data_IF_443977438814
#
_entry.id   IF_443977438814
#
_cell.length_a   1.000
_cell.length_b   1.000
_cell.length_c   1.000
_cell.angle_alpha   90.00
_cell.angle_beta   90.00
_cell.angle_gamma   90.00
#
_symmetry.space_group_name_H-M   'P 1'
#
loop_
_entity.id
_entity.type
_entity.pdbx_description
1 polymer ?
#
# COMPACT_ATOMS: atom_id res chain seq x y z
N UNK A 1 -30.32 9.21 5.98
CA UNK A 1 -30.76 10.76 5.54
C UNK A 1 -31.60 11.06 4.28
N UNK A 2 -32.90 11.05 4.13
CA UNK A 2 -33.36 11.62 3.05
C UNK A 2 -32.83 13.05 2.23
N UNK A 3 -31.65 13.01 2.20
CA UNK A 3 -30.92 14.23 1.99
C UNK A 3 -29.53 14.41 2.40
N UNK A 4 -28.93 15.66 3.18
CA UNK A 4 -27.55 16.05 3.12
C UNK A 4 -27.05 16.18 4.83
N UNK A 5 -26.49 15.48 5.33
CA UNK A 5 -25.73 16.37 6.55
C UNK A 5 -24.64 16.88 6.66
N UNK A 6 -25.03 17.83 7.05
CA UNK A 6 -23.40 18.94 7.51
C UNK A 6 -23.23 19.22 8.83
N UNK A 7 -22.20 19.10 9.45
CA UNK A 7 -21.58 19.27 10.46
C UNK A 7 -20.09 19.79 10.98
N UNK A 8 -19.93 20.28 11.59
CA UNK A 8 -18.57 21.01 11.82
C UNK A 8 -17.82 19.42 12.10
N UNK A 9 -18.07 18.73 12.90
CA UNK A 9 -17.22 17.03 13.43
C UNK A 9 -18.34 16.49 13.40
N UNK A 10 -17.76 15.05 13.12
CA UNK A 10 -18.15 13.68 12.42
C UNK A 10 -17.27 12.64 14.11
N UNK A 11 -17.34 12.61 14.90
CA UNK A 11 -16.54 11.55 15.43
C UNK A 11 -17.26 10.29 15.34
N UNK A 12 -16.40 9.28 14.98
CA UNK A 12 -16.81 7.64 14.90
C UNK A 12 -15.93 7.24 15.84
N UNK A 13 -16.73 6.36 17.10
CA UNK A 13 -15.97 5.32 17.71
C UNK A 13 -16.52 3.96 17.02
N UNK A 14 -15.15 3.35 16.54
CA UNK A 14 -14.99 2.25 16.17
C UNK A 14 -15.05 1.16 17.27
N UNK A 15 -15.62 0.10 16.90
CA UNK A 15 -15.84 -1.35 17.97
C UNK A 15 -14.15 -1.58 17.52
N UNK A 16 -13.94 -1.92 16.34
CA UNK A 16 -12.66 -2.53 15.90
C UNK A 16 -11.24 -2.07 16.42
N UNK A 17 -10.59 -2.15 16.50
CA UNK A 17 -9.13 -1.76 16.51
C UNK A 17 -8.86 -0.74 15.15
N UNK A 18 -8.10 0.54 15.60
CA UNK A 18 -7.70 1.29 14.40
C UNK A 18 -6.49 0.43 13.96
N UNK A 19 -6.06 0.84 12.59
CA UNK A 19 -5.61 -0.72 11.32
C UNK A 19 -3.70 0.02 12.08
N UNK A 20 -3.18 0.37 13.04
CA UNK A 20 -1.94 0.17 13.59
C UNK A 20 -0.92 -1.03 13.61
N UNK A 21 -2.22 -2.16 13.74
CA UNK A 21 -1.51 -3.53 13.81
C UNK A 21 -0.66 -3.89 12.33
N UNK A 22 -0.78 -3.03 11.40
CA UNK A 22 -0.34 -3.11 10.08
C UNK A 22 1.22 -2.95 10.26
N UNK A 23 1.72 -2.69 11.53
CA UNK A 23 3.16 -2.19 12.11
C UNK A 23 3.52 -3.14 12.76
N UNK A 24 2.86 -4.33 13.30
CA UNK A 24 3.11 -5.54 14.14
C UNK A 24 3.83 -6.00 13.51
N UNK A 25 4.92 -6.74 14.41
CA UNK A 25 6.47 -7.76 13.83
C UNK A 25 5.60 -8.76 12.91
N UNK A 26 4.59 -9.52 13.68
CA UNK A 26 4.03 -10.85 12.55
C UNK A 26 2.93 -10.11 12.01
N UNK A 27 2.60 -9.33 11.98
CA UNK A 27 1.76 -8.80 10.48
C UNK A 27 2.16 -9.54 9.22
N UNK A 28 1.01 -10.44 8.66
CA UNK A 28 1.12 -10.83 7.51
C UNK A 28 0.62 -9.78 6.43
N UNK A 29 2.24 -8.95 6.07
CA UNK A 29 1.68 -8.31 4.79
C UNK A 29 1.67 -8.63 3.14
N UNK A 30 0.35 -8.60 2.57
CA UNK A 30 0.10 -9.65 1.82
C UNK A 30 1.15 -9.15 0.08
N UNK A 31 2.06 -10.15 0.00
CA UNK A 31 2.72 -9.43 -1.74
C UNK A 31 1.84 -8.72 -2.70
N UNK A 32 2.21 -7.99 -3.30
CA UNK A 32 1.91 -6.92 -4.46
C UNK A 32 1.34 -7.75 -5.35
N UNK A 33 1.70 -9.00 -5.91
CA UNK A 33 1.53 -10.07 -6.94
C UNK A 33 0.15 -10.66 -6.49
N UNK A 34 -0.01 -11.09 -4.87
CA UNK A 34 -1.15 -11.91 -4.35
C UNK A 34 -2.37 -10.48 -4.43
N UNK A 35 -1.80 -9.05 -3.90
CA UNK A 35 -2.63 -8.40 -4.07
C UNK A 35 -3.37 -7.41 -5.77
N UNK A 36 -2.48 -7.70 -6.73
CA UNK A 36 -2.46 -7.94 -8.16
C UNK A 36 -3.65 -8.89 -8.62
N UNK A 37 -3.59 -10.44 -8.24
CA UNK A 37 -4.41 -11.12 -8.57
C UNK A 37 -5.65 -10.52 -7.83
N UNK A 38 -5.86 -10.79 -6.52
CA UNK A 38 -6.96 -10.37 -5.70
C UNK A 38 -7.70 -9.41 -6.55
N UNK A 39 -6.36 -8.01 -6.85
CA UNK A 39 -7.95 -6.79 -7.42
C UNK A 39 -8.10 -7.44 -9.19
N UNK A 40 -7.70 -8.43 -9.96
CA UNK A 40 -8.22 -8.89 -11.23
C UNK A 40 -9.41 -9.80 -11.13
N UNK A 41 -9.72 -10.55 -9.77
CA UNK A 41 -10.42 -11.74 -9.34
C UNK A 41 -11.48 -11.08 -8.82
N UNK A 42 -11.64 -10.12 -7.83
CA UNK A 42 -12.57 -9.43 -7.53
C UNK A 42 -12.78 -7.97 -7.92
N UNK A 43 -11.56 -7.30 -8.38
CA UNK A 43 -12.15 -5.92 -9.01
C UNK A 43 -12.13 -4.94 -8.09
N UNK A 44 -11.66 -5.11 -7.26
CA UNK A 44 -11.73 -4.30 -5.88
C UNK A 44 -10.24 -4.15 -4.71
N UNK A 45 -9.67 -4.00 -4.34
CA UNK A 45 -8.78 -3.93 -3.32
C UNK A 45 -8.96 -5.06 -1.78
N UNK A 46 -8.12 -6.00 -1.70
CA UNK A 46 -8.22 -6.89 -0.49
C UNK A 46 -8.51 -6.01 0.72
N UNK A 47 -10.52 -6.67 2.00
CA UNK A 47 -10.56 -6.20 2.80
C UNK A 47 -11.54 -5.18 2.25
N UNK A 48 -11.39 -4.68 1.02
CA UNK A 48 -12.89 -3.13 0.78
C UNK A 48 -13.84 -3.82 0.41
N UNK A 49 -14.99 -3.62 0.45
CA UNK A 49 -16.50 -3.93 -0.25
C UNK A 49 -16.19 -3.30 -1.57
N UNK A 50 -16.91 -4.20 -2.31
CA UNK A 50 -17.38 -4.38 -3.48
C UNK A 50 -18.01 -2.69 -3.79
N UNK A 51 -18.06 -2.28 -4.70
CA UNK A 51 -19.20 -1.35 -5.18
C UNK A 51 -20.53 -1.69 -4.96
N UNK A 52 -21.07 -3.01 -5.19
CA UNK A 52 -22.17 -3.34 -5.38
C UNK A 52 -22.79 -3.96 -4.07
N UNK A 53 -21.87 -3.94 -2.89
CA UNK A 53 -22.00 -4.21 -1.52
C UNK A 53 -22.68 -2.64 -0.88
N UNK A 54 -21.94 -1.56 -1.52
CA UNK A 54 -21.83 -0.34 -1.05
C UNK A 54 -23.76 0.11 -1.65
N UNK A 55 -23.56 0.02 -2.84
CA UNK A 55 -24.65 0.27 -3.56
C UNK A 55 -25.90 -0.30 -2.75
N UNK A 56 -25.96 -1.72 -2.35
CA UNK A 56 -26.87 -2.20 -1.63
C UNK A 56 -27.03 -1.83 -0.04
N UNK A 57 -25.75 -1.93 0.74
CA UNK A 57 -25.96 -1.49 2.12
C UNK A 57 -25.64 -0.61 2.58
N UNK A 58 -25.04 0.25 1.65
CA UNK A 58 -24.73 2.20 1.99
C UNK A 58 -23.31 1.89 2.70
N UNK A 59 -22.60 2.68 2.56
CA UNK A 59 -21.69 3.35 3.58
C UNK A 59 -21.17 3.12 4.83
N UNK A 60 -20.63 2.22 5.37
CA UNK A 60 -20.25 2.57 6.48
C UNK A 60 -18.97 2.81 6.59
N UNK A 61 -19.37 4.40 6.92
CA UNK A 61 -17.74 5.65 6.96
C UNK A 61 -16.53 5.07 7.89
N UNK A 62 -17.43 4.30 9.12
CA UNK A 62 -16.07 4.48 9.80
C UNK A 62 -15.52 3.36 9.70
N UNK A 63 -16.08 1.94 9.47
CA UNK A 63 -14.96 0.62 8.93
C UNK A 63 -14.51 1.20 7.49
N UNK A 64 -15.14 2.18 6.63
CA UNK A 64 -14.66 2.25 5.55
C UNK A 64 -13.30 3.08 5.76
N UNK A 65 -13.01 4.13 6.54
CA UNK A 65 -12.10 4.88 6.55
C UNK A 65 -11.24 4.48 7.59
N UNK A 66 -11.25 3.17 8.65
CA UNK A 66 -9.97 2.48 8.93
C UNK A 66 -10.00 1.39 7.73
N UNK A 67 -11.00 0.47 6.94
CA UNK A 67 -10.47 -0.14 6.09
C UNK A 67 -9.37 0.72 4.64
N UNK A 68 -9.31 1.55 4.55
CA UNK A 68 -8.72 2.78 3.85
C UNK A 68 -7.00 3.26 4.60
N UNK A 69 -7.40 3.54 6.07
CA UNK A 69 -6.28 3.77 6.60
C UNK A 69 -5.45 2.23 6.42
N UNK A 70 -5.86 1.41 6.50
CA UNK A 70 -5.27 -0.39 6.55
C UNK A 70 -4.55 -0.08 5.42
N UNK A 71 -5.07 0.25 4.70
CA UNK A 71 -4.71 -0.03 3.06
C UNK A 71 -3.41 1.04 3.02
N UNK A 72 -4.06 1.94 3.14
CA UNK A 72 -2.60 3.22 2.80
C UNK A 72 -1.32 2.76 3.98
N UNK A 73 -1.21 2.15 5.40
CA UNK A 73 -0.56 1.78 5.68
C UNK A 73 0.37 0.94 5.16
N UNK A 74 -0.39 -0.52 4.75
CA UNK A 74 0.19 -1.69 3.99
C UNK A 74 1.16 -1.07 3.02
N UNK A 75 0.14 0.30 1.87
CA UNK A 75 0.94 0.97 0.68
C UNK A 75 1.95 1.19 0.74
N UNK A 76 2.02 2.29 2.29
CA UNK A 76 3.42 2.66 3.13
C UNK A 76 4.66 1.66 3.15
N UNK A 77 4.37 0.19 4.08
CA UNK A 77 5.56 -0.70 3.93
C UNK A 77 6.06 -1.17 2.85
N UNK A 78 4.94 -1.49 1.52
CA UNK A 78 5.59 -1.40 0.46
C UNK A 78 6.21 -0.48 -0.47
N UNK A 79 6.20 0.52 -0.23
CA UNK A 79 7.16 2.02 -0.84
C UNK A 79 8.17 1.93 -0.31
N UNK A 80 8.44 1.94 1.27
CA UNK A 80 9.58 1.74 2.05
C UNK A 80 10.54 0.61 1.37
N UNK A 81 9.88 -0.57 1.37
CA UNK A 81 10.65 -1.46 0.82
C UNK A 81 11.08 -1.23 -0.62
N UNK A 82 10.16 -1.07 -1.85
CA UNK A 82 10.66 -0.67 -2.75
C UNK A 82 11.54 1.06 -3.00
N UNK A 83 11.84 1.36 -1.85
CA UNK A 83 13.12 2.53 -2.10
C UNK A 83 14.03 1.93 -1.25
N UNK A 84 13.98 1.10 -0.62
CA UNK A 84 15.26 0.06 -0.04
C UNK A 84 15.42 -0.15 -1.35
N UNK A 85 14.85 -1.65 -1.78
CA UNK A 85 15.51 -1.84 -3.08
C UNK A 85 15.75 -1.00 -4.33
N UNK A 86 15.36 0.08 -4.56
CA UNK A 86 15.77 1.21 -5.66
C UNK A 86 17.14 1.66 -5.22
N UNK A 87 17.37 1.78 -3.83
CA UNK A 87 18.81 2.84 -3.29
C UNK A 87 19.85 1.38 -3.77
N UNK A 88 19.47 -0.05 -2.99
CA UNK A 88 20.54 -0.66 -3.74
C UNK A 88 20.53 -0.69 -4.97
N UNK A 89 20.16 -1.08 -5.25
CA UNK A 89 20.37 -1.42 -7.43
C UNK A 89 20.65 -0.05 -7.87
N UNK A 90 20.92 1.08 -7.20
CA UNK A 90 21.28 2.58 -8.12
C UNK A 90 22.68 2.49 -7.18
N UNK A 91 23.40 1.74 -5.85
CA UNK A 91 24.29 1.40 -6.01
C UNK A 91 25.48 0.33 -6.36
N UNK A 92 24.39 -0.60 -6.74
CA UNK A 92 25.01 -1.77 -7.21
C UNK A 92 25.37 -0.95 -8.65
N UNK A 93 24.41 -0.35 -9.29
CA UNK A 93 24.68 0.68 -11.01
C UNK A 93 25.89 1.08 -10.97
N UNK A 94 25.78 2.11 -9.75
CA UNK A 94 27.20 2.67 -9.95
C UNK A 94 29.03 1.79 -9.85
N UNK A 95 28.50 1.09 -8.84
CA UNK A 95 29.77 -0.25 -8.98
C UNK A 95 29.94 -0.70 -9.82
N UNK A 96 29.30 -1.22 -10.89
CA UNK A 96 29.24 -1.70 -12.12
C UNK A 96 29.34 -0.73 -13.52
N UNK A 97 29.12 0.40 -13.40
CA UNK A 97 29.95 1.31 -14.26
C UNK A 97 31.40 1.43 -14.05
N UNK A 98 31.70 2.41 -12.48
CA UNK A 98 33.65 2.62 -12.03
C UNK A 98 34.08 1.16 -12.47
N UNK A 99 33.42 0.08 -12.63
CA UNK A 99 34.01 -1.62 -12.99
C UNK A 99 34.49 -0.95 -14.69
N UNK A 100 33.05 -1.17 -15.09
CA UNK A 100 33.39 -1.01 -16.74
C UNK A 100 34.32 -0.06 -17.22
N UNK A 101 34.31 1.45 -16.71
CA UNK A 101 35.18 2.59 -16.41
C UNK A 101 36.50 2.09 -16.78
N UNK A 102 36.85 1.56 -15.33
CA UNK A 102 38.42 0.76 -15.10
C UNK A 102 38.80 -0.05 -16.48
N UNK A 103 37.87 -0.91 -16.88
CA UNK A 103 38.21 -1.89 -17.71
C UNK A 103 38.41 -1.77 -19.25
N UNK A 104 37.94 -0.26 -19.54
CA UNK A 104 37.86 0.10 -20.79
C UNK A 104 39.10 0.83 -20.90
N UNK A 105 39.52 1.70 -20.01
CA UNK A 105 40.76 2.02 -19.73
C UNK A 105 42.09 1.19 -19.66
N UNK A 106 42.06 0.29 -19.26
CA UNK A 106 42.50 -0.84 -18.74
C UNK A 106 42.97 -1.69 -20.39
N UNK A 107 41.79 -1.63 -20.73
CA UNK A 107 42.10 -2.33 -22.71
C UNK A 107 42.15 -1.24 -23.54
N UNK A 108 42.66 0.12 -23.44
CA UNK A 108 42.73 1.70 -23.97
C UNK A 108 44.99 1.88 -24.19
N UNK A 109 45.30 1.41 -23.25
CA UNK A 109 46.98 1.11 -23.11
C UNK A 109 47.52 0.20 -23.42
#
# INVERSE_FOLDING_TARGET
VDGNVICEELRVLLSPAWPDYVFEKDYNLMPLEEVETSIREQGHLPGVPSAAVIDKDGLPVGAIAASQQEKIEEAFLHLIELNRQMKELQEENVRLRTRLDRMEQEAQD
#
